data_IF_064424678438
#
_entry.id   IF_064424678438
#
_cell.length_a   1.000
_cell.length_b   1.000
_cell.length_c   1.000
_cell.angle_alpha   90.00
_cell.angle_beta   90.00
_cell.angle_gamma   90.00
#
_symmetry.space_group_name_H-M   'P 1'
#
loop_
_entity.id
_entity.type
_entity.pdbx_description
1 polymer ?
#
# COMPACT_ATOMS: atom_id res chain seq x y z
N UNK A 1 -18.15 8.20 -19.32
CA UNK A 1 -17.82 7.64 -18.04
C UNK A 1 -16.34 7.15 -18.31
N UNK A 2 -15.79 7.57 -17.95
CA UNK A 2 -14.52 7.61 -17.93
C UNK A 2 -14.00 6.90 -16.65
N UNK A 3 -12.91 5.46 -16.61
CA UNK A 3 -13.11 4.76 -16.07
C UNK A 3 -12.40 5.30 -14.85
N UNK A 4 -12.47 5.35 -13.69
CA UNK A 4 -11.75 5.78 -12.45
C UNK A 4 -9.90 5.71 -12.78
N UNK A 5 -9.48 4.43 -13.22
CA UNK A 5 -8.17 4.34 -13.62
C UNK A 5 -7.81 4.87 -14.79
N UNK A 6 -6.69 5.83 -14.33
CA UNK A 6 -5.93 6.04 -15.96
C UNK A 6 -4.95 5.08 -15.97
N UNK A 7 -4.63 5.28 -17.41
CA UNK A 7 -3.19 4.75 -18.73
C UNK A 7 -1.91 4.91 -17.38
N UNK A 8 -1.67 6.25 -17.17
CA UNK A 8 -0.69 6.27 -15.90
C UNK A 8 -0.75 5.58 -14.41
N UNK A 9 -1.89 5.12 -14.28
CA UNK A 9 -2.10 4.50 -12.57
C UNK A 9 -1.89 2.90 -13.47
N UNK A 10 -2.28 2.27 -14.38
CA UNK A 10 -2.35 0.94 -15.07
C UNK A 10 -0.74 0.46 -14.98
N UNK A 11 0.00 1.31 -15.68
CA UNK A 11 1.71 1.61 -15.77
C UNK A 11 2.67 1.54 -14.60
N UNK A 12 2.00 2.70 -13.46
CA UNK A 12 2.70 2.28 -12.13
C UNK A 12 1.85 0.95 -11.75
N UNK A 13 0.94 0.46 -11.68
CA UNK A 13 0.37 -0.35 -10.83
C UNK A 13 1.27 -1.57 -11.26
N UNK A 14 1.79 -1.98 -12.77
CA UNK A 14 2.10 -2.46 -13.29
C UNK A 14 4.10 -2.67 -12.66
N UNK A 15 4.39 -1.68 -12.65
CA UNK A 15 5.36 -1.01 -12.60
C UNK A 15 6.32 -1.65 -10.82
N UNK A 16 4.77 -1.49 -9.98
CA UNK A 16 4.65 -2.06 -8.36
C UNK A 16 4.71 -3.42 -8.37
N UNK A 17 3.82 -3.89 -9.33
CA UNK A 17 3.80 -5.16 -9.57
C UNK A 17 5.55 -5.99 -9.74
N UNK A 18 6.21 -5.72 -10.10
CA UNK A 18 7.35 -6.29 -10.98
C UNK A 18 8.14 -6.21 -10.06
N UNK A 19 8.02 -4.93 -8.81
CA UNK A 19 8.81 -4.80 -7.94
C UNK A 19 8.77 -5.98 -6.75
N UNK A 20 7.66 -5.99 -6.29
CA UNK A 20 7.08 -6.82 -5.09
C UNK A 20 7.03 -8.31 -5.75
N UNK A 21 6.51 -8.62 -6.51
CA UNK A 21 7.16 -9.78 -7.29
C UNK A 21 8.59 -10.38 -7.85
N UNK A 22 9.47 -9.28 -8.30
CA UNK A 22 10.74 -9.33 -8.92
C UNK A 22 11.57 -9.99 -7.31
N UNK A 23 11.41 -9.55 -6.34
CA UNK A 23 11.92 -9.45 -4.77
C UNK A 23 12.69 -8.39 -3.78
N UNK A 24 11.57 -7.25 -3.96
CA UNK A 24 11.60 -6.04 -3.42
C UNK A 24 11.48 -6.51 -2.03
N UNK A 25 12.27 -6.81 -1.21
CA UNK A 25 11.80 -6.83 0.17
C UNK A 25 11.28 -5.32 1.40
N UNK A 26 10.00 -5.81 1.45
CA UNK A 26 9.59 -4.92 2.09
C UNK A 26 8.91 -5.42 4.06
N UNK A 27 9.09 -4.18 4.28
CA UNK A 27 8.95 -4.20 5.87
C UNK A 27 7.19 -4.78 6.34
N UNK A 28 6.79 -6.01 6.31
CA UNK A 28 5.44 -6.55 6.22
C UNK A 28 5.13 -6.53 8.40
N UNK A 29 6.12 -6.52 8.87
CA UNK A 29 5.84 -6.43 9.52
C UNK A 29 6.63 -5.48 10.93
N UNK A 30 6.09 -4.84 12.26
CA UNK A 30 4.68 -5.39 12.87
C UNK A 30 3.59 -4.34 11.41
N UNK A 31 2.76 -5.16 11.90
CA UNK A 31 1.18 -4.43 11.40
C UNK A 31 0.80 -3.28 12.64
N UNK A 32 0.38 -2.10 11.88
CA UNK A 32 0.00 -0.54 12.72
C UNK A 32 -1.27 -1.04 13.19
N UNK A 33 -1.10 -1.70 14.90
CA UNK A 33 -2.50 -1.85 15.23
C UNK A 33 -2.78 -0.89 16.43
N UNK A 34 -1.98 0.04 16.18
CA UNK A 34 -2.67 1.25 17.29
C UNK A 34 -1.97 2.58 16.20
N UNK A 35 -3.12 3.76 16.97
CA UNK A 35 -2.90 5.37 16.65
C UNK A 35 -1.75 5.67 16.32
N UNK A 36 -0.63 5.04 17.32
CA UNK A 36 0.44 5.84 17.56
C UNK A 36 1.55 5.26 16.40
N UNK A 37 1.48 3.43 16.34
CA UNK A 37 2.02 3.34 15.67
C UNK A 37 1.56 3.57 13.90
N UNK A 38 0.56 3.95 13.23
CA UNK A 38 0.30 4.42 12.13
C UNK A 38 1.00 6.01 11.76
N UNK A 39 0.90 6.43 13.08
CA UNK A 39 1.13 7.92 12.87
C UNK A 39 3.28 8.02 13.18
N UNK A 40 3.62 6.91 13.51
CA UNK A 40 4.88 6.63 13.38
C UNK A 40 5.72 6.17 12.22
N UNK A 41 4.80 5.65 11.44
CA UNK A 41 4.92 4.93 9.99
C UNK A 41 4.69 6.14 8.85
N UNK A 42 4.05 7.21 8.90
CA UNK A 42 3.06 7.61 8.34
C UNK A 42 4.33 9.05 8.64
N UNK A 43 5.27 8.98 9.75
CA UNK A 43 6.39 10.14 10.12
C UNK A 43 7.38 9.77 8.98
N UNK A 44 7.92 8.12 9.19
CA UNK A 44 8.51 7.58 8.39
C UNK A 44 8.29 7.82 6.88
N UNK A 45 7.31 7.38 6.53
CA UNK A 45 7.22 7.49 5.03
C UNK A 45 7.23 8.89 4.40
N UNK A 46 7.04 10.50 5.37
CA UNK A 46 7.40 11.54 5.21
C UNK A 46 8.77 11.75 5.05
N UNK A 47 9.75 11.77 6.18
CA UNK A 47 10.96 11.46 6.38
C UNK A 47 11.59 10.46 5.03
N UNK A 48 11.61 9.53 5.66
CA UNK A 48 12.47 8.63 4.75
C UNK A 48 11.92 7.86 3.26
N UNK A 49 10.61 7.93 2.98
CA UNK A 49 10.10 7.68 1.50
C UNK A 49 10.12 9.17 0.57
N UNK A 50 9.31 10.35 1.18
CA UNK A 50 8.81 10.86 0.08
C UNK A 50 8.38 10.69 -1.37
N UNK A 51 9.14 11.19 -1.98
CA UNK A 51 9.04 10.58 -3.39
C UNK A 51 9.39 9.00 -4.11
N UNK A 52 10.02 8.72 -3.25
CA UNK A 52 10.94 7.67 -3.87
C UNK A 52 9.50 6.12 -3.45
N UNK A 53 9.44 6.02 -4.92
CA UNK A 53 8.39 4.73 -5.31
C UNK A 53 9.21 3.21 -3.86
N UNK A 54 10.02 2.70 -4.22
CA UNK A 54 10.64 1.72 -3.30
C UNK A 54 10.89 2.03 -2.03
N UNK A 55 11.19 3.19 -1.56
CA UNK A 55 10.89 3.22 -0.52
C UNK A 55 9.71 3.56 0.50
N UNK A 56 8.96 4.09 -0.45
CA UNK A 56 7.58 4.10 -0.04
C UNK A 56 6.84 2.27 0.03
N UNK A 57 6.98 1.59 -0.47
CA UNK A 57 6.58 0.22 -0.61
C UNK A 57 7.50 -0.36 0.58
N UNK A 58 8.43 -0.35 0.65
CA UNK A 58 9.68 -0.73 1.88
C UNK A 58 8.89 -0.45 3.25
N UNK A 59 8.93 1.11 3.54
CA UNK A 59 8.26 1.40 4.83
C UNK A 59 6.68 0.90 4.98
N UNK A 60 5.86 1.31 3.94
CA UNK A 60 4.71 0.67 4.15
C UNK A 60 4.46 -0.91 4.09
N UNK A 61 5.67 -1.68 3.85
CA UNK A 61 4.93 -2.84 4.00
C UNK A 61 4.57 -3.80 3.18
N UNK A 62 4.43 -3.05 1.93
CA UNK A 62 3.49 -3.48 0.82
C UNK A 62 4.09 -5.04 0.25
N UNK A 63 2.90 -5.66 0.10
CA UNK A 63 2.59 -7.04 -0.58
C UNK A 63 1.76 -7.49 -1.90
N UNK A 64 2.48 -8.30 -2.59
CA UNK A 64 0.96 -8.36 -3.85
C UNK A 64 0.18 -9.29 -3.78
N UNK A 65 0.21 -9.74 -2.31
CA UNK A 65 -0.65 -10.69 -1.84
C UNK A 65 -1.65 -10.27 -0.48
N UNK A 66 -2.80 -11.33 -0.18
CA UNK A 66 -3.65 -10.82 1.19
C UNK A 66 -2.70 -11.51 2.20
N UNK A 67 -2.58 -10.58 3.07
CA UNK A 67 -1.97 -10.58 4.37
C UNK A 67 -3.25 -11.15 5.36
N UNK A 68 -2.94 -11.77 6.39
CA UNK A 68 -3.01 -12.47 7.92
C UNK A 68 -2.98 -12.43 8.53
N UNK A 69 -3.46 -10.88 9.55
CA UNK A 69 -2.92 -11.20 10.88
C UNK A 69 -4.26 -10.91 12.21
N UNK A 70 -4.17 -11.68 12.98
CA UNK A 70 -4.69 -11.73 14.69
C UNK A 70 -6.31 -12.38 13.83
N UNK A 71 -5.87 -13.01 12.55
CA UNK A 71 -6.99 -14.01 12.05
C UNK A 71 -7.93 -13.40 11.49
N UNK A 72 -7.81 -12.52 10.94
CA UNK A 72 -8.24 -11.33 9.87
C UNK A 72 -7.42 -11.23 8.42
N UNK A 73 -8.33 -11.66 7.35
CA UNK A 73 -7.46 -11.09 6.27
C UNK A 73 -7.33 -9.42 5.80
N UNK A 74 -6.24 -8.96 5.62
CA UNK A 74 -6.15 -7.70 5.51
C UNK A 74 -5.62 -7.06 3.70
N UNK A 75 -6.68 -7.11 3.15
CA UNK A 75 -6.61 -6.98 1.76
C UNK A 75 -6.45 -5.29 1.27
N UNK A 76 -6.16 -4.57 0.11
CA UNK A 76 -6.39 -3.18 0.49
C UNK A 76 -7.84 -2.93 -0.30
N UNK A 77 -8.26 -3.90 -0.51
CA UNK A 77 -9.92 -3.86 -0.99
C UNK A 77 -10.72 -3.65 0.44
N UNK A 78 -10.43 -4.20 1.34
CA UNK A 78 -10.66 -3.66 2.78
C UNK A 78 -10.69 -2.46 3.34
N UNK A 79 -9.22 -1.89 2.90
CA UNK A 79 -8.79 -0.97 3.75
C UNK A 79 -9.62 -0.10 3.58
N UNK A 80 -9.37 1.11 4.74
CA UNK A 80 -10.27 2.11 4.70
C UNK A 80 -9.82 3.25 3.73
N UNK A 81 -8.62 3.20 2.94
CA UNK A 81 -7.93 4.42 2.29
C UNK A 81 -8.02 3.32 0.55
N UNK A 82 -8.55 2.62 0.34
CA UNK A 82 -8.84 2.21 -0.80
C UNK A 82 -9.75 2.68 -1.68
N UNK A 83 -9.88 3.63 -2.93
CA UNK A 83 -11.04 3.97 -3.86
C UNK A 83 -11.04 2.80 -4.88
N UNK A 84 -12.05 2.07 -4.64
CA UNK A 84 -12.67 0.85 -5.22
C UNK A 84 -13.34 1.12 -6.99
N UNK A 85 -12.80 2.25 -7.38
CA UNK A 85 -13.36 2.58 -8.84
C UNK A 85 -11.73 3.16 -9.38
N UNK A 86 -11.23 3.33 -8.93
CA UNK A 86 -9.55 3.62 -9.24
C UNK A 86 -8.65 2.63 -9.18
N UNK A 87 -8.96 1.34 -7.68
CA UNK A 87 -7.99 0.54 -7.42
C UNK A 87 -6.70 1.22 -7.40
N UNK A 88 -6.91 2.22 -5.83
CA UNK A 88 -5.87 3.23 -5.70
C UNK A 88 -5.88 3.40 -4.20
N UNK A 89 -4.82 3.47 -3.38
CA UNK A 89 -4.60 3.82 -1.78
C UNK A 89 -4.62 5.59 -1.75
N UNK A 90 -5.66 5.78 -1.27
CA UNK A 90 -5.32 7.73 -0.87
C UNK A 90 -4.79 7.85 0.00
N UNK A 91 -4.07 7.21 0.65
CA UNK A 91 -3.72 7.43 1.89
C UNK A 91 -2.60 8.98 1.46
N UNK A 92 -2.36 10.28 2.08
CA UNK A 92 -1.51 11.12 1.30
C UNK A 92 0.02 10.83 1.36
N UNK A 93 0.81 10.00 1.87
CA UNK A 93 1.83 9.66 1.95
C UNK A 93 2.04 8.68 1.31
N UNK A 94 1.20 7.68 0.55
CA UNK A 94 1.47 6.65 -0.51
C UNK A 94 1.00 7.52 -2.07
N UNK A 95 -0.41 7.45 -1.95
CA UNK A 95 -0.46 7.89 -3.02
C UNK A 95 -0.61 7.37 -4.28
N UNK A 96 -0.77 6.03 -4.76
CA UNK A 96 -0.25 4.98 -5.44
C UNK A 96 -1.20 4.04 -5.93
N UNK A 97 -1.61 3.62 -6.78
CA UNK A 97 -2.38 2.55 -7.73
C UNK A 97 -1.82 1.21 -6.92
N UNK A 98 -3.09 0.62 -6.07
CA UNK A 98 -2.99 -0.29 -5.84
C UNK A 98 -3.94 -1.83 -6.58
N UNK A 99 -3.82 -3.26 -6.35
CA UNK A 99 -4.33 -4.22 -6.61
C UNK A 99 -5.92 -4.53 -5.55
N UNK A 100 -6.68 -5.07 -5.08
CA UNK A 100 -7.46 -5.13 -4.51
C UNK A 100 -6.79 -6.11 -3.26
N UNK A 101 -6.36 -7.33 -3.77
CA UNK A 101 -5.20 -8.20 -3.58
C UNK A 101 -4.06 -8.07 -2.38
N UNK A 102 -3.66 -6.79 -2.80
CA UNK A 102 -2.12 -6.49 -2.14
C UNK A 102 -2.60 -6.32 -0.68
N UNK A 103 -1.72 -6.00 0.32
CA UNK A 103 -1.38 -5.26 1.53
C UNK A 103 -0.43 -4.65 1.93
N UNK A 104 -0.78 -3.73 3.07
CA UNK A 104 0.43 -3.25 3.52
C UNK A 104 -0.01 -2.97 5.06
N UNK A 105 1.47 -2.58 5.92
CA UNK A 105 1.50 -2.58 7.35
C UNK A 105 0.63 -1.11 8.00
N UNK A 106 -0.04 -0.93 7.14
CA UNK A 106 -0.86 0.05 7.70
C UNK A 106 -2.35 -0.24 7.58
N UNK A 107 -2.75 -1.15 6.35
CA UNK A 107 -3.75 -1.26 6.88
C UNK A 107 -4.55 -1.03 7.84
N UNK A 108 -5.97 -0.75 7.89
CA UNK A 108 -6.98 -0.22 8.79
C UNK A 108 -8.58 -0.79 7.76
N UNK A 109 -9.30 -0.87 8.85
CA UNK A 109 -11.39 -0.49 8.92
C UNK A 109 -11.93 0.07 9.79
#
# INVERSE_FOLDING_TARGET
>A
MSDGSTAEDDALREQIRGRLSGGLETEVWPRAETSEMVNELVGRLKTEAADDLDAKLVVSGFTDHTIEADGLEQPCETCMYYLVHRRFCELPELMLPVEPEWSCRLWRI
#
